data_IF_688474811944
#
_entry.id   IF_688474811944
#
_cell.length_a   1.000
_cell.length_b   1.000
_cell.length_c   1.000
_cell.angle_alpha   90.00
_cell.angle_beta   90.00
_cell.angle_gamma   90.00
#
_symmetry.space_group_name_H-M   'P 1'
#
loop_
_entity.id
_entity.type
_entity.pdbx_description
1 polymer ?
#
# COMPACT_ATOMS: atom_id res chain seq x y z
N UNK A 1 25.26 -22.15 -2.96
CA UNK A 1 23.92 -22.77 -3.09
C UNK A 1 23.28 -22.15 -4.07
N UNK A 2 22.77 -22.63 -5.32
CA UNK A 2 22.18 -22.16 -6.26
C UNK A 2 20.72 -21.58 -6.14
N UNK A 3 20.42 -20.54 -5.98
CA UNK A 3 19.06 -20.38 -5.91
C UNK A 3 18.20 -20.81 -7.06
N UNK A 4 17.14 -21.81 -6.51
CA UNK A 4 16.18 -22.52 -7.45
C UNK A 4 15.33 -21.15 -8.10
N UNK A 5 15.52 -20.33 -9.29
CA UNK A 5 14.64 -19.92 -9.59
C UNK A 5 12.79 -20.52 -9.85
N UNK A 6 11.67 -19.71 -8.82
CA UNK A 6 10.56 -20.00 -9.79
C UNK A 6 9.88 -20.07 -10.62
N UNK A 7 9.23 -21.05 -11.05
CA UNK A 7 8.29 -21.37 -12.56
C UNK A 7 7.36 -19.85 -12.19
N UNK A 8 6.94 -19.81 -13.03
CA UNK A 8 5.67 -18.81 -13.00
C UNK A 8 4.42 -19.10 -12.56
N UNK A 9 4.12 -20.95 -12.50
CA UNK A 9 3.12 -21.72 -11.34
C UNK A 9 3.73 -21.21 -10.10
N UNK A 10 4.45 -21.52 -9.89
CA UNK A 10 5.04 -21.21 -8.33
C UNK A 10 4.85 -20.06 -8.03
N UNK A 11 5.42 -19.03 -8.62
CA UNK A 11 5.42 -17.47 -8.32
C UNK A 11 3.71 -17.04 -8.58
N UNK A 12 3.04 -17.63 -9.21
CA UNK A 12 1.44 -17.68 -8.88
C UNK A 12 0.59 -18.11 -7.81
N UNK A 13 1.42 -18.92 -7.99
CA UNK A 13 0.90 -19.85 -6.22
C UNK A 13 1.04 -19.03 -4.99
N UNK A 14 2.26 -18.81 -4.72
CA UNK A 14 3.16 -17.89 -4.25
C UNK A 14 2.11 -16.63 -3.92
N UNK A 15 2.08 -15.59 -4.97
CA UNK A 15 1.28 -14.61 -5.13
C UNK A 15 -0.08 -14.90 -3.93
N UNK A 16 -0.65 -16.05 -4.66
CA UNK A 16 -2.24 -16.01 -3.94
C UNK A 16 -1.63 -16.43 -2.57
N UNK A 17 -0.82 -16.83 -1.81
CA UNK A 17 -0.80 -17.26 -1.16
C UNK A 17 -0.53 -15.88 0.16
N UNK A 18 0.22 -15.27 -0.54
CA UNK A 18 1.18 -13.68 -0.02
C UNK A 18 0.39 -12.72 0.12
N UNK A 19 -0.45 -12.69 -0.47
CA UNK A 19 -1.61 -11.45 -0.99
C UNK A 19 -2.85 -11.87 -0.04
N UNK A 20 -3.11 -11.15 0.61
CA UNK A 20 -4.48 -11.03 1.31
C UNK A 20 -5.67 -11.10 0.76
N UNK A 21 -5.18 -11.86 -0.16
CA UNK A 21 -6.40 -12.74 -0.91
C UNK A 21 -7.17 -13.88 -1.50
N UNK A 22 -6.20 -15.04 -0.73
CA UNK A 22 -6.24 -16.54 -0.54
C UNK A 22 -7.18 -16.79 0.78
N UNK A 23 -8.20 -16.73 0.51
CA UNK A 23 -8.98 -16.85 1.87
C UNK A 23 -9.02 -18.33 2.55
N UNK A 24 -8.35 -19.40 2.02
CA UNK A 24 -8.50 -20.75 2.43
C UNK A 24 -7.36 -20.89 3.09
N UNK A 25 -6.98 -19.76 4.30
CA UNK A 25 -6.06 -20.32 5.55
C UNK A 25 -5.83 -19.12 6.22
N UNK A 26 -6.52 -19.96 6.88
CA UNK A 26 -6.81 -19.55 8.63
C UNK A 26 -5.11 -19.76 9.14
N UNK A 27 -4.10 -19.57 8.38
CA UNK A 27 -2.54 -19.43 8.79
C UNK A 27 -2.32 -18.86 10.20
N UNK A 28 -2.11 -19.00 11.04
CA UNK A 28 -1.46 -18.60 12.59
C UNK A 28 -0.92 -17.07 12.14
N UNK A 29 -1.52 -15.82 12.27
CA UNK A 29 -1.32 -15.15 11.84
C UNK A 29 0.29 -14.54 12.08
N UNK A 30 0.58 -14.90 13.00
CA UNK A 30 2.35 -14.77 13.64
C UNK A 30 2.85 -15.37 12.11
N UNK A 31 2.65 -16.28 11.60
CA UNK A 31 3.72 -16.85 10.46
C UNK A 31 3.25 -16.14 8.93
N UNK A 32 1.97 -15.30 8.67
CA UNK A 32 1.78 -14.56 7.32
C UNK A 32 2.62 -13.76 7.87
N UNK A 33 3.69 -12.89 8.81
CA UNK A 33 3.54 -11.28 8.72
C UNK A 33 5.07 -11.65 8.18
N UNK A 34 6.11 -12.80 8.76
CA UNK A 34 7.33 -13.00 8.61
C UNK A 34 7.39 -13.68 7.36
N UNK A 35 6.45 -14.74 6.76
CA UNK A 35 6.72 -15.12 5.36
C UNK A 35 6.36 -14.07 4.49
N UNK A 36 5.37 -12.83 4.62
CA UNK A 36 5.21 -11.81 3.20
C UNK A 36 6.64 -11.52 2.87
N UNK A 37 6.95 -10.85 3.61
CA UNK A 37 8.22 -10.42 3.65
C UNK A 37 9.14 -11.05 2.54
N UNK A 38 9.96 -12.18 3.13
CA UNK A 38 10.27 -13.12 2.29
C UNK A 38 9.82 -13.62 1.39
N UNK A 39 8.69 -13.78 0.69
CA UNK A 39 7.71 -13.88 -0.61
C UNK A 39 7.84 -13.10 -1.30
N UNK A 40 7.69 -11.72 -1.00
CA UNK A 40 7.53 -10.22 -1.57
C UNK A 40 8.37 -10.07 -1.89
N UNK A 41 9.96 -10.15 -1.41
CA UNK A 41 11.26 -10.30 -1.99
C UNK A 41 11.62 -11.53 -3.39
N UNK A 42 11.43 -12.18 -3.04
CA UNK A 42 11.26 -13.41 -3.94
C UNK A 42 10.47 -13.16 -5.13
N UNK A 43 9.44 -12.92 -4.90
CA UNK A 43 8.26 -12.87 -5.88
C UNK A 43 8.72 -11.59 -6.93
N UNK A 44 9.16 -10.31 -6.39
CA UNK A 44 9.75 -9.15 -6.81
C UNK A 44 10.96 -9.40 -7.75
N UNK A 45 11.58 -10.28 -7.45
CA UNK A 45 13.04 -10.61 -8.46
C UNK A 45 12.95 -11.57 -9.39
N UNK A 46 11.49 -12.27 -9.72
CA UNK A 46 11.23 -12.81 -10.83
C UNK A 46 11.16 -12.10 -12.05
N UNK A 47 12.10 -12.52 -12.93
CA UNK A 47 12.11 -11.67 -14.24
C UNK A 47 10.58 -11.29 -15.27
N UNK A 48 9.90 -12.80 -14.78
CA UNK A 48 8.45 -12.58 -15.41
C UNK A 48 7.65 -10.93 -15.20
N UNK A 49 7.99 -10.89 -13.83
CA UNK A 49 7.46 -9.95 -13.19
C UNK A 49 8.12 -8.08 -13.69
N UNK A 50 9.28 -8.12 -13.85
CA UNK A 50 10.27 -6.87 -14.41
C UNK A 50 9.73 -6.97 -15.95
N UNK A 51 9.46 -8.07 -17.02
CA UNK A 51 9.17 -8.10 -18.09
C UNK A 51 7.64 -7.53 -18.27
N UNK A 52 7.08 -7.84 -17.54
CA UNK A 52 5.40 -7.33 -17.78
C UNK A 52 5.57 -6.12 -16.94
N UNK A 53 5.59 -5.64 -16.08
CA UNK A 53 6.20 -4.27 -15.55
C UNK A 53 6.91 -3.05 -16.67
N UNK A 54 7.68 -3.67 -17.29
CA UNK A 54 8.57 -2.87 -18.48
C UNK A 54 7.39 -2.96 -19.58
N UNK A 55 7.00 -4.13 -20.02
CA UNK A 55 5.68 -3.99 -20.74
C UNK A 55 4.71 -2.79 -20.47
N UNK A 56 4.66 -3.11 -19.43
CA UNK A 56 3.26 -1.57 -19.31
C UNK A 56 3.84 -0.47 -19.48
N UNK A 57 5.23 -0.20 -18.33
CA UNK A 57 5.90 0.92 -18.68
C UNK A 57 6.10 1.45 -19.91
N UNK A 58 6.73 1.20 -20.93
CA UNK A 58 6.51 0.89 -22.58
C UNK A 58 4.90 1.81 -23.47
N UNK A 59 4.28 0.80 -23.19
CA UNK A 59 3.04 1.31 -23.48
C UNK A 59 2.08 2.71 -23.02
N UNK A 60 2.36 2.84 -21.45
CA UNK A 60 2.25 4.10 -20.75
C UNK A 60 3.04 5.07 -21.44
N UNK A 61 4.65 4.99 -21.43
CA UNK A 61 4.74 5.93 -21.89
C UNK A 61 4.12 6.49 -23.68
N UNK A 62 3.93 5.87 -24.89
CA UNK A 62 3.56 6.03 -25.92
C UNK A 62 2.16 6.35 -25.56
N UNK A 63 1.38 6.30 -24.51
CA UNK A 63 0.05 6.79 -24.05
C UNK A 63 0.14 8.36 -24.11
N UNK A 64 1.24 8.54 -22.91
CA UNK A 64 1.60 9.74 -22.11
C UNK A 64 2.25 10.48 -23.35
N UNK A 65 2.81 9.73 -24.72
CA UNK A 65 3.46 10.99 -25.55
C UNK A 65 2.07 11.01 -26.58
N UNK A 66 1.12 10.08 -26.50
CA UNK A 66 -0.33 10.66 -27.69
C UNK A 66 -1.13 11.86 -26.88
N UNK A 67 -0.89 12.07 -25.14
CA UNK A 67 -1.57 13.08 -24.75
C UNK A 67 -0.84 14.41 -24.96
N UNK A 68 0.17 14.34 -24.94
CA UNK A 68 1.25 15.43 -25.48
C UNK A 68 0.58 16.24 -26.70
N UNK A 69 0.21 15.25 -27.57
CA UNK A 69 0.45 15.09 -29.50
C UNK A 69 -1.44 15.80 -29.25
N UNK A 70 -2.17 15.57 -27.97
CA UNK A 70 -4.05 15.98 -27.77
C UNK A 70 -4.67 14.89 -28.65
N UNK A 71 -3.86 13.73 -28.95
CA UNK A 71 -4.89 12.24 -29.87
C UNK A 71 -5.57 11.82 -28.49
N UNK A 72 -6.24 12.46 -27.59
CA UNK A 72 -6.95 11.25 -26.33
C UNK A 72 -7.87 10.69 -26.82
N UNK A 73 -8.66 11.58 -27.80
CA UNK A 73 -9.97 10.68 -28.50
C UNK A 73 -9.37 9.57 -29.27
N UNK A 74 -8.70 9.26 -29.45
CA UNK A 74 -7.96 8.49 -30.75
C UNK A 74 -8.51 7.02 -30.51
N UNK A 75 -8.98 5.97 -31.59
CA UNK A 75 -9.38 4.81 -31.28
C UNK A 75 -7.80 4.28 -30.98
N UNK A 76 -6.44 4.58 -30.88
CA UNK A 76 -5.09 4.00 -30.73
C UNK A 76 -5.12 4.13 -29.16
N UNK A 77 -5.54 5.15 -28.80
CA UNK A 77 -5.21 5.62 -27.57
C UNK A 77 -5.91 4.89 -26.43
N UNK A 78 -7.15 4.67 -26.95
CA UNK A 78 -7.98 3.49 -25.89
C UNK A 78 -7.70 2.36 -26.43
N UNK A 79 -6.81 1.35 -27.55
CA UNK A 79 -6.74 0.00 -27.52
C UNK A 79 -5.41 0.13 -26.74
N UNK A 80 -4.35 1.16 -26.90
CA UNK A 80 -3.23 1.16 -25.29
C UNK A 80 -3.68 1.17 -24.29
N UNK A 81 -4.65 1.96 -23.61
CA UNK A 81 -5.38 1.80 -22.44
C UNK A 81 -6.01 0.12 -22.05
N UNK A 82 -6.69 -0.10 -22.83
CA UNK A 82 -7.26 -1.45 -23.09
C UNK A 82 -6.11 -2.45 -22.73
N UNK A 83 -5.15 -2.41 -23.42
CA UNK A 83 -3.94 -3.37 -23.30
C UNK A 83 -3.05 -3.04 -21.83
N UNK A 84 -2.83 -1.90 -21.64
CA UNK A 84 -2.40 -1.61 -20.45
C UNK A 84 -2.99 -2.25 -18.91
N UNK A 85 -4.93 -2.13 -19.29
CA UNK A 85 -5.65 -2.42 -17.92
C UNK A 85 -5.59 -4.18 -18.10
N UNK A 86 -5.44 -4.58 -19.22
CA UNK A 86 -5.48 -6.03 -19.38
C UNK A 86 -3.91 -6.78 -18.62
N UNK A 87 -2.70 -6.82 -18.97
CA UNK A 87 -1.83 -6.38 -18.35
C UNK A 87 -1.35 -6.04 -17.08
N UNK A 88 -1.96 -5.15 -16.78
CA UNK A 88 -2.16 -4.83 -15.38
C UNK A 88 -2.88 -6.30 -14.46
N UNK A 89 -3.62 -6.71 -15.04
CA UNK A 89 -4.31 -7.30 -14.28
C UNK A 89 -3.95 -8.94 -14.01
N UNK A 90 -2.75 -8.87 -14.94
CA UNK A 90 -1.90 -10.18 -14.96
C UNK A 90 -0.93 -9.92 -13.46
N UNK A 91 -0.85 -8.66 -12.87
CA UNK A 91 0.29 -8.32 -11.89
C UNK A 91 -0.50 -8.89 -10.90
N UNK A 92 0.89 -9.79 -9.68
CA UNK A 92 0.09 -9.46 -8.28
C UNK A 92 -0.01 -8.28 -7.16
N UNK A 93 -0.66 -8.63 -6.33
CA UNK A 93 -1.28 -7.27 -5.75
C UNK A 93 -1.55 -7.70 -4.05
N UNK A 94 -1.37 -7.01 -3.25
CA UNK A 94 -1.56 -7.05 -2.09
C UNK A 94 -2.76 -5.96 -1.38
N UNK A 95 -2.95 -6.60 -0.06
CA UNK A 95 -3.91 -5.41 0.14
C UNK A 95 -2.81 -4.92 1.38
N UNK A 96 -3.36 -3.34 1.57
CA UNK A 96 -2.66 -2.84 2.81
C UNK A 96 -3.12 -3.13 3.96
N UNK A 97 -4.61 -2.77 4.06
CA UNK A 97 -5.30 -2.36 5.26
C UNK A 97 -5.57 -3.81 5.62
N UNK A 98 -5.25 -4.70 5.52
CA UNK A 98 -5.90 -5.91 6.30
C UNK A 98 -4.61 -7.43 6.02
N UNK A 99 -4.52 -8.30 6.51
CA UNK A 99 -3.89 -9.65 6.62
C UNK A 99 -4.55 -10.30 5.82
N UNK A 100 -5.43 -10.65 6.22
CA UNK A 100 -6.30 -11.73 5.68
C UNK A 100 -8.39 -10.83 5.34
N UNK A 101 -8.81 -11.72 4.60
CA UNK A 101 -10.35 -11.25 5.25
C UNK A 101 -11.28 -12.53 5.45
N UNK A 102 -12.77 -12.22 6.28
CA UNK A 102 -12.79 -13.48 6.44
C UNK A 102 -13.46 -14.60 5.16
N UNK A 103 -14.37 -15.88 5.68
CA UNK A 103 -14.40 -16.59 4.76
C UNK A 103 -13.61 -16.70 3.42
N UNK A 104 -12.41 -15.84 3.14
CA UNK A 104 -11.47 -15.93 1.95
C UNK A 104 -11.92 -15.09 0.74
N UNK A 105 -12.67 -13.75 1.12
CA UNK A 105 -13.61 -12.98 0.12
C UNK A 105 -13.28 -11.75 0.47
N UNK A 106 -12.52 -11.48 -0.48
CA UNK A 106 -12.17 -9.91 -0.54
C UNK A 106 -13.50 -8.79 -0.63
N UNK A 107 -14.32 -8.33 0.45
CA UNK A 107 -15.40 -7.57 -0.11
C UNK A 107 -15.40 -7.00 1.60
N UNK A 108 -16.31 -5.82 1.69
CA UNK A 108 -15.92 -5.11 2.52
C UNK A 108 -16.99 -5.63 3.72
N UNK A 109 -17.97 -6.52 3.70
CA UNK A 109 -18.86 -7.47 4.49
C UNK A 109 -17.68 -8.50 5.12
N UNK A 110 -16.67 -9.07 4.51
CA UNK A 110 -16.09 -9.94 5.23
C UNK A 110 -14.53 -9.31 5.59
N UNK A 111 -14.71 -7.98 5.82
CA UNK A 111 -13.22 -7.68 7.16
C UNK A 111 -13.90 -8.48 8.11
N UNK A 112 -12.52 -8.66 8.80
CA UNK A 112 -11.90 -8.86 9.86
C UNK A 112 -11.27 -8.19 10.68
N UNK A 113 -12.01 -7.58 11.50
CA UNK A 113 -11.10 -6.03 12.14
C UNK A 113 -10.19 -6.24 13.24
N UNK A 114 -9.93 -8.09 13.54
CA UNK A 114 -8.89 -8.02 14.11
C UNK A 114 -7.60 -8.91 13.25
N UNK A 115 -7.68 -8.65 11.72
CA UNK A 115 -6.30 -8.74 10.76
C UNK A 115 -6.06 -7.46 10.25
N UNK A 116 -6.06 -6.04 11.18
CA UNK A 116 -5.89 -5.01 10.82
C UNK A 116 -4.63 -5.28 10.80
N UNK A 117 -3.81 -4.10 10.04
CA UNK A 117 -2.33 -4.29 9.61
C UNK A 117 -1.91 -2.95 10.46
N UNK A 118 -2.79 -1.88 10.75
CA UNK A 118 -2.42 -0.58 11.29
C UNK A 118 -1.63 0.26 10.19
N UNK A 119 -1.78 -0.05 8.92
CA UNK A 119 -1.15 0.65 7.75
C UNK A 119 -1.66 1.49 6.65
N UNK A 120 -1.52 2.00 5.76
CA UNK A 120 -2.46 2.27 4.57
C UNK A 120 -1.28 2.77 3.35
N UNK A 121 -1.41 2.37 2.06
CA UNK A 121 -1.37 3.07 1.05
C UNK A 121 -1.80 4.09 0.34
N UNK A 122 -0.79 5.13 -0.28
CA UNK A 122 -1.27 6.52 -0.32
C UNK A 122 -0.63 6.53 -2.05
N UNK A 123 -1.59 6.39 -3.23
CA UNK A 123 -1.26 6.06 -4.40
C UNK A 123 -0.94 7.90 -4.86
N UNK A 124 0.15 7.80 -5.33
CA UNK A 124 0.41 9.21 -6.19
C UNK A 124 0.22 8.79 -7.69
N UNK A 125 -0.97 9.55 -7.70
CA UNK A 125 -1.56 9.36 -9.73
C UNK A 125 -1.01 10.24 -10.51
N UNK A 126 -0.63 11.68 -10.45
CA UNK A 126 0.15 12.76 -10.76
C UNK A 126 1.58 13.01 -10.91
N UNK A 127 2.08 12.55 -12.62
CA UNK A 127 3.24 12.11 -12.54
C UNK A 127 4.11 13.65 -11.91
N UNK A 128 3.53 14.69 -12.48
CA UNK A 128 4.29 15.83 -11.55
C UNK A 128 4.74 15.83 -10.33
N UNK A 129 3.79 15.19 -9.24
CA UNK A 129 3.75 15.12 -8.16
C UNK A 129 4.61 13.80 -7.60
N UNK A 130 5.12 12.77 -8.02
CA UNK A 130 5.94 11.97 -7.52
C UNK A 130 7.13 11.89 -7.06
N UNK A 131 7.83 12.35 -7.58
CA UNK A 131 9.04 12.95 -7.32
C UNK A 131 9.54 13.65 -6.37
N UNK A 132 8.48 14.67 -6.16
CA UNK A 132 8.77 15.40 -4.54
C UNK A 132 8.06 14.95 -3.65
N UNK A 133 7.01 14.07 -3.85
CA UNK A 133 6.02 13.37 -2.70
C UNK A 133 7.09 12.01 -2.14
N UNK A 134 7.62 11.71 -2.73
CA UNK A 134 8.73 10.40 -2.73
C UNK A 134 9.81 11.56 -1.84
N UNK A 135 10.46 12.03 -2.19
CA UNK A 135 11.69 13.06 -1.84
C UNK A 135 10.77 13.35 -0.32
N UNK A 136 10.02 14.22 0.04
CA UNK A 136 9.31 14.98 0.74
C UNK A 136 8.97 13.92 1.74
N UNK A 137 8.48 12.55 1.51
CA UNK A 137 8.06 11.48 2.41
C UNK A 137 9.40 11.16 3.04
N UNK A 138 10.63 10.69 2.48
CA UNK A 138 11.90 9.82 2.88
C UNK A 138 12.36 11.11 3.71
N UNK A 139 12.13 12.44 3.36
CA UNK A 139 12.71 13.10 4.18
C UNK A 139 11.61 13.59 5.83
N UNK A 140 10.57 13.72 5.72
CA UNK A 140 9.50 13.59 6.97
C UNK A 140 10.17 11.99 7.67
N UNK A 141 10.34 11.07 6.57
CA UNK A 141 10.55 9.89 7.59
C UNK A 141 11.76 9.71 8.73
N UNK A 142 12.39 11.04 8.58
CA UNK A 142 14.25 10.82 9.16
C UNK A 142 15.11 9.75 8.65
N UNK A 143 15.43 9.42 7.09
CA UNK A 143 16.34 8.48 6.36
C UNK A 143 17.43 9.04 6.24
N UNK A 144 17.66 10.44 6.42
CA UNK A 144 18.51 11.34 5.90
C UNK A 144 19.03 12.18 7.33
N UNK A 145 20.06 11.30 7.69
CA UNK A 145 20.96 12.16 9.10
C UNK A 145 22.03 13.24 8.72
N UNK A 146 22.02 13.77 7.55
CA UNK A 146 23.11 14.36 7.40
C UNK A 146 22.52 15.37 7.32
N UNK A 147 23.44 16.73 8.10
CA UNK A 147 22.75 18.01 8.75
C UNK A 147 22.36 19.12 7.97
N UNK A 148 23.14 18.63 6.24
CA UNK A 148 21.95 19.43 5.68
C UNK A 148 20.47 18.86 5.34
N UNK A 149 20.22 18.32 5.41
CA UNK A 149 18.86 17.35 5.35
C UNK A 149 18.09 16.97 5.97
N UNK A 150 18.57 17.62 7.87
CA UNK A 150 17.92 17.80 8.65
C UNK A 150 17.22 19.31 8.72
N UNK A 151 18.20 20.17 7.97
CA UNK A 151 18.19 21.68 8.07
C UNK A 151 17.19 21.72 7.65
N UNK A 152 16.80 20.87 5.87
CA UNK A 152 15.80 21.06 4.95
C UNK A 152 14.40 20.48 5.76
N UNK A 153 14.33 19.05 6.20
CA UNK A 153 13.24 18.48 6.78
C UNK A 153 13.02 19.70 7.85
N UNK A 154 13.31 20.33 8.98
CA UNK A 154 13.04 20.95 9.80
C UNK A 154 12.61 22.83 9.32
N UNK A 155 13.01 22.89 7.95
CA UNK A 155 12.55 23.93 7.18
C UNK A 155 11.22 23.96 6.60
N UNK A 156 10.58 22.58 6.35
CA UNK A 156 9.70 22.28 5.11
C UNK A 156 8.35 22.13 6.59
N UNK A 157 8.77 20.98 7.16
CA UNK A 157 8.08 20.44 8.32
C UNK A 157 7.63 21.01 9.79
N UNK A 158 6.89 21.09 10.16
CA UNK A 158 6.78 21.16 11.68
C UNK A 158 7.72 20.29 12.61
N UNK A 159 7.80 20.96 13.80
CA UNK A 159 8.41 19.66 15.13
C UNK A 159 7.25 18.69 15.22
N UNK A 160 5.94 19.21 15.67
CA UNK A 160 5.10 18.63 15.76
C UNK A 160 4.59 17.38 14.41
N UNK A 161 4.93 17.77 12.99
CA UNK A 161 5.11 16.87 12.20
C UNK A 161 5.79 15.89 11.80
N UNK A 162 7.24 16.21 12.12
CA UNK A 162 8.32 15.45 12.32
C UNK A 162 8.26 14.30 12.88
N UNK A 163 7.65 15.03 14.51
CA UNK A 163 7.88 13.52 15.29
C UNK A 163 6.49 12.97 15.24
N UNK A 164 5.54 13.42 14.40
CA UNK A 164 4.06 12.21 14.11
C UNK A 164 4.59 11.32 13.38
N UNK A 165 5.62 11.61 12.10
CA UNK A 165 5.42 11.27 10.97
C UNK A 165 6.78 10.37 11.20
N UNK A 166 7.61 10.63 12.04
CA UNK A 166 9.08 10.03 11.84
C UNK A 166 9.07 8.06 12.38
N UNK A 167 9.70 7.62 11.18
CA UNK A 167 10.08 6.08 11.13
C UNK A 167 8.24 5.69 11.14
N UNK A 168 7.25 6.28 10.37
CA UNK A 168 6.12 5.91 9.89
C UNK A 168 6.01 5.56 8.59
N UNK A 169 6.89 6.16 7.62
CA UNK A 169 6.73 5.29 5.87
C UNK A 169 7.37 3.74 5.96
N UNK A 170 6.79 3.39 5.34
CA UNK A 170 6.95 1.44 5.79
C UNK A 170 7.87 1.27 4.05
N UNK A 171 6.56 1.64 3.22
CA UNK A 171 7.34 1.29 1.73
C UNK A 171 7.40 2.31 0.51
N UNK A 172 8.26 2.25 -0.26
CA UNK A 172 7.77 3.04 -1.19
C UNK A 172 8.00 2.36 -2.90
N UNK A 173 7.41 2.39 -3.66
CA UNK A 173 7.45 1.68 -4.62
C UNK A 173 7.36 2.43 -5.68
N UNK A 174 7.78 2.75 -7.27
CA UNK A 174 7.81 2.90 -8.28
C UNK A 174 5.94 1.78 -8.41
N UNK A 175 5.25 2.62 -9.10
CA UNK A 175 3.92 1.75 -9.84
C UNK A 175 4.46 1.04 -10.81
N UNK A 176 3.72 0.18 -11.63
CA UNK A 176 3.76 -0.08 -12.86
C UNK A 176 3.34 0.78 -14.34
N UNK A 177 2.53 2.08 -13.59
CA UNK A 177 2.48 2.93 -14.60
C UNK A 177 3.34 4.11 -14.26
N UNK A 178 4.78 4.12 -13.82
CA UNK A 178 5.84 4.51 -13.22
C UNK A 178 4.95 6.24 -12.54
N UNK A 179 4.62 5.72 -11.31
CA UNK A 179 3.74 6.14 -10.49
C UNK A 179 4.22 5.93 -8.78
N UNK A 180 3.84 6.50 -8.11
CA UNK A 180 4.12 5.95 -6.66
C UNK A 180 3.33 5.42 -5.94
N UNK A 181 3.75 4.48 -5.23
CA UNK A 181 2.71 3.71 -3.87
C UNK A 181 3.52 4.03 -2.68
N UNK A 182 2.95 4.92 -1.99
CA UNK A 182 3.81 4.81 -0.37
C UNK A 182 2.90 4.26 0.79
N UNK A 183 3.30 3.40 1.47
CA UNK A 183 2.67 2.54 2.61
C UNK A 183 3.23 3.49 3.75
N UNK A 184 2.67 3.84 4.36
CA UNK A 184 2.82 4.38 5.69
C UNK A 184 1.76 3.85 6.90
N UNK A 185 2.42 3.60 8.31
CA UNK A 185 1.70 3.81 9.69
C UNK A 185 0.99 4.36 9.82
N UNK A 186 -0.40 4.17 10.04
CA UNK A 186 -1.25 4.94 10.63
C UNK A 186 -0.71 5.30 12.17
N UNK A 187 -0.95 6.83 12.10
CA UNK A 187 -0.69 7.62 13.52
C UNK A 187 -1.58 6.90 14.30
N UNK A 188 -1.64 6.88 16.12
CA UNK A 188 -2.20 6.08 16.63
C UNK A 188 -3.89 7.34 16.93
N UNK A 189 -4.44 6.58 16.46
CA UNK A 189 -6.24 7.48 16.65
C UNK A 189 -6.69 8.00 15.39
N UNK A 190 -5.62 8.20 14.32
CA UNK A 190 -6.35 8.20 12.94
C UNK A 190 -7.10 7.25 12.30
N UNK A 191 -7.56 7.46 11.44
CA UNK A 191 -8.61 6.55 10.78
C UNK A 191 -7.55 6.55 8.55
N UNK A 192 -7.95 5.28 8.31
CA UNK A 192 -7.45 5.17 6.94
C UNK A 192 -7.62 6.90 6.47
N UNK A 193 -8.47 7.46 6.51
CA UNK A 193 -8.28 8.27 5.91
C UNK A 193 -7.88 9.07 6.12
N UNK A 194 -8.07 9.37 7.30
CA UNK A 194 -7.44 10.86 7.70
C UNK A 194 -5.83 10.88 7.96
N UNK A 195 -5.05 9.31 8.46
CA UNK A 195 -3.90 9.21 7.73
C UNK A 195 -3.57 9.61 6.46
N UNK A 196 -4.32 9.29 5.09
CA UNK A 196 -4.19 9.36 4.16
C UNK A 196 -3.62 11.22 3.69
N UNK A 197 -5.05 11.50 4.14
CA UNK A 197 -5.15 13.17 3.82
C UNK A 197 -4.32 13.77 4.88
N UNK A 198 -3.71 13.74 5.95
CA UNK A 198 -2.79 14.06 6.37
C UNK A 198 -1.20 14.06 6.15
N UNK A 199 -1.40 12.91 5.64
CA UNK A 199 0.44 12.45 4.96
C UNK A 199 0.35 13.02 3.38
N UNK A 200 -0.55 13.20 2.53
CA UNK A 200 -0.71 13.73 1.37
C UNK A 200 -0.72 15.15 1.40
N UNK A 201 -1.24 15.78 2.38
CA UNK A 201 -1.14 17.31 2.51
C UNK A 201 0.97 17.45 3.03
N UNK A 202 1.25 16.85 3.70
CA UNK A 202 2.73 17.02 4.08
C UNK A 202 3.51 16.55 3.21
N UNK A 203 3.75 15.69 2.16
CA UNK A 203 4.31 15.54 1.42
C UNK A 203 3.72 16.36 -0.37
N UNK A 204 2.91 17.05 -0.32
CA UNK A 204 2.68 17.87 -1.18
C UNK A 204 2.00 17.17 -2.51
N UNK A 205 1.14 16.23 -2.22
CA UNK A 205 0.74 14.97 -2.99
C UNK A 205 -1.04 15.13 -3.02
N UNK A 206 -1.24 14.59 -4.43
CA UNK A 206 -2.98 14.78 -4.29
C UNK A 206 -3.70 13.35 -3.79
N UNK A 207 -4.60 13.53 -2.77
CA UNK A 207 -5.05 12.76 -2.54
C UNK A 207 -6.35 11.80 -3.34
N UNK A 208 -6.16 10.42 -3.61
CA UNK A 208 -6.94 9.46 -4.56
C UNK A 208 -7.74 9.08 -3.37
N UNK A 209 -9.02 9.70 -3.30
CA UNK A 209 -10.36 9.15 -2.44
C UNK A 209 -10.45 7.20 -2.36
N UNK A 210 -10.27 6.82 -3.65
CA UNK A 210 -10.53 5.42 -3.60
C UNK A 210 -9.84 4.84 -3.13
N UNK A 211 -8.43 5.19 -2.64
CA UNK A 211 -7.45 4.12 -1.83
C UNK A 211 -7.62 4.37 -0.12
N UNK A 212 -8.74 4.88 0.48
CA UNK A 212 -9.41 4.51 1.40
C UNK A 212 -10.36 3.37 1.59
N UNK A 213 -10.72 3.03 0.71
CA UNK A 213 -11.76 1.59 0.50
C UNK A 213 -11.15 0.53 1.58
N UNK A 214 -11.29 -0.16 2.70
CA UNK A 214 -11.27 -0.85 3.48
C UNK A 214 -10.54 -2.12 2.49
N UNK A 215 -11.26 -2.45 1.88
CA UNK A 215 -10.65 -3.78 0.76
C UNK A 215 -9.42 -3.34 -0.41
N UNK A 216 -9.51 -2.31 -0.49
CA UNK A 216 -8.04 -1.41 -1.63
C UNK A 216 -7.35 -2.73 -1.88
N UNK A 217 -6.64 -3.13 -2.76
CA UNK A 217 -5.43 -3.65 -3.21
C UNK A 217 -4.61 -2.89 -3.98
N UNK A 218 -3.16 -2.60 -3.82
CA UNK A 218 -2.10 -2.45 -4.56
C UNK A 218 -1.59 -3.38 -5.02
N UNK A 219 -1.17 -3.01 -6.81
CA UNK A 219 -0.30 -3.97 -7.74
C UNK A 219 1.21 -4.01 -7.06
N UNK A 220 1.70 -5.38 -7.27
CA UNK A 220 3.36 -5.78 -6.91
C UNK A 220 3.59 -5.16 -7.92
N UNK A 221 5.05 -4.56 -7.70
CA UNK A 221 5.84 -4.24 -9.14
C UNK A 221 7.07 -5.40 -8.92
N UNK A 222 8.30 -5.09 -9.57
CA UNK A 222 9.33 -6.12 -9.86
C UNK A 222 10.57 -4.82 -8.62
N UNK A 223 11.52 -5.89 -8.00
CA UNK A 223 12.67 -4.99 -7.25
C UNK A 223 13.00 -4.05 -7.45
N UNK A 224 13.79 -4.02 -8.97
CA UNK A 224 14.07 -2.91 -9.65
C UNK A 224 13.37 -1.10 -9.14
N UNK A 225 11.67 -1.61 -9.12
CA UNK A 225 11.06 -0.22 -8.85
C UNK A 225 10.66 -0.15 -7.38
N UNK A 226 10.95 -0.83 -6.33
CA UNK A 226 11.74 -0.75 -4.78
C UNK A 226 12.73 0.67 -4.63
N UNK A 227 11.90 1.42 -3.89
CA UNK A 227 12.81 2.35 -3.43
C UNK A 227 13.37 2.63 -2.00
N UNK A 228 12.33 2.19 -1.08
CA UNK A 228 12.05 1.98 0.23
C UNK A 228 11.78 1.12 0.81
N UNK A 229 11.93 0.20 1.87
CA UNK A 229 11.18 -1.26 2.57
C UNK A 229 12.02 -1.25 4.01
N UNK A 230 10.99 -0.55 5.45
CA UNK A 230 11.23 -0.08 6.68
C UNK A 230 11.19 -1.84 6.37
N UNK A 231 11.92 -2.35 8.09
CA UNK A 231 12.41 -3.31 8.67
C UNK A 231 10.91 -4.00 8.94
N UNK A 232 9.70 -2.98 9.41
CA UNK A 232 8.52 -3.56 10.17
C UNK A 232 7.59 -3.44 9.35
N UNK A 233 7.67 -3.62 7.77
CA UNK A 233 6.08 -3.50 6.65
C UNK A 233 5.96 -4.38 7.02
N UNK A 234 4.74 -4.83 7.15
CA UNK A 234 3.63 -5.68 7.07
C UNK A 234 3.72 -6.59 8.43
N UNK A 235 5.36 -6.20 9.35
CA UNK A 235 5.04 -6.93 10.73
C UNK A 235 3.82 -6.41 11.66
N UNK A 236 3.58 -7.70 12.57
CA UNK A 236 2.36 -6.74 13.09
C UNK A 236 2.84 -6.34 14.40
N UNK A 237 2.39 -5.73 15.21
CA UNK A 237 2.44 -4.14 16.14
C UNK A 237 2.54 -5.37 17.05
N UNK A 238 3.39 -5.00 18.60
CA UNK A 238 2.96 -6.14 19.76
C UNK A 238 1.64 -5.73 20.37
N UNK A 239 1.14 -6.70 21.22
CA UNK A 239 -0.05 -6.43 22.12
C UNK A 239 0.43 -5.14 22.92
N UNK A 240 0.89 -3.96 23.55
CA UNK A 240 0.79 -3.28 23.86
C UNK A 240 0.22 -1.99 22.60
N UNK A 241 1.01 -2.26 21.47
CA UNK A 241 0.59 -1.21 20.71
C UNK A 241 -0.49 -1.47 19.95
N UNK A 242 -0.65 -2.34 19.55
CA UNK A 242 -2.50 -2.80 19.36
C UNK A 242 -3.59 -2.24 20.31
N UNK A 243 -2.87 -2.28 21.57
CA UNK A 243 -4.49 -1.97 22.95
C UNK A 243 -4.49 -0.45 22.78
N UNK A 244 -2.97 0.12 22.47
CA UNK A 244 -3.17 1.79 22.64
C UNK A 244 -3.55 2.18 20.87
N UNK A 245 -3.86 1.69 20.04
CA UNK A 245 -4.68 1.71 18.95
C UNK A 245 -6.35 1.48 19.12
N UNK A 246 -6.65 1.03 20.01
CA UNK A 246 -7.69 0.24 20.08
C UNK A 246 -8.41 1.27 21.37
N UNK A 247 -7.95 1.33 22.36
CA UNK A 247 -8.05 2.42 22.98
C UNK A 247 -8.25 4.02 22.65
N UNK A 248 -7.50 4.02 21.51
CA UNK A 248 -7.39 5.27 20.52
C UNK A 248 -8.68 5.24 19.61
N UNK A 249 -9.15 4.45 19.42
CA UNK A 249 -10.57 4.20 18.49
C UNK A 249 -11.80 4.10 19.33
N UNK A 250 -12.30 3.23 20.46
CA UNK A 250 -12.82 3.50 21.44
C UNK A 250 -13.35 4.66 21.77
N UNK A 251 -12.30 5.45 22.23
CA UNK A 251 -13.05 6.90 22.91
C UNK A 251 -13.28 7.90 21.91
N UNK A 252 -13.27 7.40 20.36
CA UNK A 252 -13.99 7.91 19.44
C UNK A 252 -15.26 7.14 18.82
N UNK A 253 -15.56 6.49 19.56
CA UNK A 253 -17.09 5.40 19.22
C UNK A 253 -16.56 5.06 17.77
N UNK A 254 -15.00 4.65 17.64
CA UNK A 254 -15.26 3.47 16.26
C UNK A 254 -14.65 2.07 16.70
N UNK A 255 -14.82 1.06 15.97
CA UNK A 255 -14.20 -0.19 15.83
C UNK A 255 -13.02 0.09 16.28
N UNK A 256 -12.60 -1.01 16.24
CA UNK A 256 -11.08 -1.51 16.83
C UNK A 256 -9.69 -1.69 15.70
N UNK A 257 -10.77 -1.37 14.08
CA UNK A 257 -9.71 -0.81 13.10
C UNK A 257 -9.67 0.45 12.77
N UNK A 258 -10.40 1.11 13.56
CA UNK A 258 -10.72 2.84 12.82
C UNK A 258 -11.88 2.89 12.33
N UNK A 259 -13.14 1.81 11.98
CA UNK A 259 -13.90 2.25 11.30
C UNK A 259 -15.02 2.88 11.83
N UNK A 260 -16.01 3.34 11.67
CA UNK A 260 -17.19 3.20 11.83
C UNK A 260 -17.69 1.77 12.58
N UNK A 261 -18.74 2.08 13.79
CA UNK A 261 -19.15 0.91 14.20
C UNK A 261 -20.46 0.43 13.53
N UNK A 262 -20.50 -0.39 13.20
CA UNK A 262 -22.04 -0.77 12.22
C UNK A 262 -23.17 -1.09 13.08
N UNK A 263 -23.71 -0.04 12.90
CA UNK A 263 -24.97 -0.04 14.65
C UNK A 263 -26.34 -1.07 14.05
N UNK A 264 -26.21 -1.72 12.90
CA UNK A 264 -27.42 -2.47 12.54
C UNK A 264 -26.48 -4.02 13.13
N UNK A 265 -25.58 -4.09 13.37
CA UNK A 265 -24.62 -5.48 13.59
C UNK A 265 -24.81 -5.56 15.46
N UNK A 266 -24.51 -4.11 16.20
CA UNK A 266 -24.89 -4.16 17.53
C UNK A 266 -26.35 -4.86 17.94
N UNK A 267 -27.09 -4.61 16.95
CA UNK A 267 -28.93 -4.44 17.64
C UNK A 267 -29.05 -6.02 17.19
N UNK A 268 -28.50 -6.95 16.53
CA UNK A 268 -28.95 -8.58 16.68
C UNK A 268 -28.36 -9.18 17.68
N UNK A 269 -27.27 -9.21 18.44
CA UNK A 269 -26.79 -9.76 19.41
C UNK A 269 -26.98 -9.39 20.78
N UNK A 270 -27.94 -8.12 21.00
CA UNK A 270 -28.70 -8.12 22.15
C UNK A 270 -29.77 -9.04 22.15
N UNK A 271 -30.06 -9.93 21.39
CA UNK A 271 -31.07 -10.85 21.65
C UNK A 271 -30.93 -12.53 21.91
N UNK A 272 -30.33 -12.53 22.54
CA UNK A 272 -29.96 -14.37 22.85
C UNK A 272 -29.62 -13.91 24.23
#
# INVERSE_FOLDING_TARGET
MTQKSLTFDECKQLSSRIIAMNPNRRANMGQISSHLLDYYTELTKQPWLAQLVGQIRDLTAQQNQMMQEEMKAGETYQQLDRKITDLKKQLPFRSPHYFHFLEDHRAQKFIDPEAFTFQTTVDIDNPEEVEPAVKNALLLNGMFDEPTEKLFREKIFSAEDIELWKGKVLHIERSARNKAHIDIRIPVGMTIAEAQSAFCKLIHATEDPSCVTPERIIFITDAASQIYTADDWYKRLDKEAVAEYREAYRKRGLDIDGRPLDVDSARSGASQ
#
